data_IF_383606557297
#
_entry.id   IF_383606557297
#
_cell.length_a   1.000
_cell.length_b   1.000
_cell.length_c   1.000
_cell.angle_alpha   90.00
_cell.angle_beta   90.00
_cell.angle_gamma   90.00
#
_symmetry.space_group_name_H-M   'P 1'
#
loop_
_entity.id
_entity.type
_entity.pdbx_description
1 polymer ?
#
# COMPACT_ATOMS: atom_id res chain seq x y z
N UNK A 1 -4.26 2.79 -14.43
CA UNK A 1 -5.41 2.84 -13.76
C UNK A 1 -5.79 1.10 -12.91
N UNK A 2 -5.87 1.37 -11.50
CA UNK A 2 -6.13 0.89 -10.67
C UNK A 2 -7.27 -0.16 -10.70
N UNK A 3 -7.14 -1.24 -11.61
CA UNK A 3 -8.70 -1.85 -11.98
C UNK A 3 -8.72 -2.76 -9.97
N UNK A 4 -10.41 -2.87 -10.26
CA UNK A 4 -10.95 -3.77 -9.01
C UNK A 4 -10.50 -4.70 -8.53
N UNK A 5 -9.82 -5.72 -9.41
CA UNK A 5 -9.13 -7.41 -9.12
C UNK A 5 -7.59 -6.33 -8.41
N UNK A 6 -6.89 -5.43 -8.71
CA UNK A 6 -5.62 -5.28 -8.27
C UNK A 6 -6.01 -4.22 -7.03
N UNK A 7 -7.04 -3.49 -7.02
CA UNK A 7 -7.51 -3.23 -5.28
C UNK A 7 -7.78 -4.27 -4.40
N UNK A 8 -8.46 -5.23 -4.53
CA UNK A 8 -8.91 -6.16 -3.78
C UNK A 8 -7.31 -7.14 -3.67
N UNK A 9 -6.63 -6.95 -4.39
CA UNK A 9 -5.61 -7.71 -3.81
C UNK A 9 -4.53 -6.98 -3.11
N UNK A 10 -4.43 -5.50 -3.35
CA UNK A 10 -3.97 -4.65 -2.80
C UNK A 10 -4.24 -3.98 -1.07
N UNK A 11 -5.63 -4.48 -0.80
CA UNK A 11 -6.30 -4.55 0.65
C UNK A 11 -6.39 -5.70 1.21
N UNK A 12 -5.75 -6.79 0.55
CA UNK A 12 -5.87 -8.51 1.36
C UNK A 12 -4.03 -8.38 1.41
N UNK A 13 -3.10 -7.91 1.13
CA UNK A 13 -1.98 -7.74 1.37
C UNK A 13 -1.68 -6.84 2.62
N UNK A 14 -2.69 -5.73 2.41
CA UNK A 14 -2.57 -4.62 3.64
C UNK A 14 -3.24 -4.97 4.88
N UNK A 15 -4.11 -6.06 4.54
CA UNK A 15 -5.14 -6.95 5.88
C UNK A 15 -3.99 -8.21 6.22
N UNK A 16 -3.17 -8.78 5.51
CA UNK A 16 -2.52 -10.07 6.00
C UNK A 16 -1.10 -8.71 6.90
N UNK A 17 -0.66 -8.30 6.70
CA UNK A 17 0.50 -7.17 7.12
C UNK A 17 0.09 -6.70 8.39
N UNK A 18 -1.66 -6.42 8.25
CA UNK A 18 -2.17 -5.19 9.58
C UNK A 18 -2.48 -6.65 11.03
N UNK A 19 -2.84 -8.00 9.94
CA UNK A 19 -2.88 -9.01 11.34
C UNK A 19 -2.17 -9.57 11.70
N UNK A 20 -0.71 -9.40 11.67
CA UNK A 20 0.34 -9.79 11.79
C UNK A 20 1.08 -9.00 12.59
N UNK A 21 0.91 -7.09 11.89
CA UNK A 21 1.74 -5.94 12.23
C UNK A 21 0.30 -4.78 13.07
N UNK A 22 -0.12 -5.34 14.40
CA UNK A 22 -1.29 -4.33 14.10
C UNK A 22 -1.05 -2.54 14.47
N UNK A 23 0.74 -2.44 14.68
CA UNK A 23 1.30 -1.12 14.77
C UNK A 23 0.78 -0.45 13.62
N UNK A 24 0.85 -1.21 11.89
CA UNK A 24 0.91 -0.47 10.65
C UNK A 24 -0.21 0.05 10.25
N UNK A 25 -0.26 1.29 9.90
CA UNK A 25 -1.72 1.73 9.30
C UNK A 25 -1.38 2.08 7.70
N UNK A 26 -2.25 1.83 7.18
CA UNK A 26 -2.69 2.41 6.05
C UNK A 26 -2.69 3.75 6.04
N UNK A 27 -2.09 4.34 4.93
CA UNK A 27 -2.15 5.52 4.21
C UNK A 27 -3.08 5.58 3.15
N UNK A 28 -2.95 5.14 1.67
CA UNK A 28 -3.41 5.17 0.88
C UNK A 28 -3.27 4.24 -0.08
N UNK A 29 -3.79 3.58 -1.18
CA UNK A 29 -3.17 2.69 -2.51
C UNK A 29 -3.51 3.67 -3.58
N UNK A 30 -1.98 3.53 -3.75
CA UNK A 30 -1.71 4.21 -5.39
C UNK A 30 -1.11 3.52 -6.60
N UNK A 31 -1.12 3.78 -7.81
CA UNK A 31 -0.04 3.26 -8.60
C UNK A 31 0.88 4.00 -8.21
N UNK A 32 2.23 2.88 -8.78
CA UNK A 32 3.71 3.19 -8.51
C UNK A 32 3.92 4.71 -9.37
N UNK A 33 4.47 5.61 -8.72
CA UNK A 33 4.87 6.80 -9.67
C UNK A 33 6.34 6.26 -10.57
N UNK A 34 6.95 4.73 -10.52
CA UNK A 34 7.84 4.61 -11.59
C UNK A 34 7.27 3.76 -12.70
N UNK A 35 6.34 2.85 -12.47
CA UNK A 35 5.58 1.89 -13.09
C UNK A 35 3.85 1.99 -12.77
N UNK A 36 2.78 2.74 -13.65
CA UNK A 36 1.79 2.96 -13.76
C UNK A 36 0.99 1.19 -13.70
N UNK A 37 1.37 0.32 -14.19
CA UNK A 37 0.89 -1.21 -13.84
C UNK A 37 1.30 -1.63 -12.84
N UNK A 38 1.89 -0.95 -11.74
CA UNK A 38 2.23 -1.61 -10.39
C UNK A 38 1.21 -0.48 -9.49
N UNK A 39 1.36 -1.68 -8.25
CA UNK A 39 0.10 -1.07 -7.31
C UNK A 39 1.28 -1.20 -5.94
N UNK A 40 1.34 0.64 -5.43
CA UNK A 40 1.65 0.63 -4.44
C UNK A 40 0.46 0.59 -2.98
N UNK A 41 1.02 -0.36 -1.94
CA UNK A 41 0.14 0.06 -0.61
C UNK A 41 1.17 0.84 0.08
N UNK A 42 0.78 1.98 0.00
CA UNK A 42 1.37 2.81 0.82
C UNK A 42 1.00 2.96 2.44
N UNK A 43 1.67 2.62 2.98
CA UNK A 43 1.47 2.22 4.88
C UNK A 43 2.55 3.30 5.88
N UNK A 44 2.12 3.83 6.65
CA UNK A 44 2.72 4.24 7.83
C UNK A 44 3.44 2.89 8.37
N UNK A 45 4.88 3.08 8.70
CA UNK A 45 5.73 1.73 9.46
C UNK A 45 5.85 2.75 10.84
N UNK A 46 6.34 1.45 11.93
CA UNK A 46 6.79 1.86 13.40
C UNK A 46 7.76 2.75 12.89
N UNK A 47 8.27 2.89 13.96
CA UNK A 47 10.02 3.84 14.28
C UNK A 47 10.92 2.57 14.39
N UNK A 48 10.11 1.89 14.86
CA UNK A 48 11.06 0.47 14.52
C UNK A 48 11.89 -0.06 14.16
N UNK A 49 13.13 -0.01 13.88
CA UNK A 49 13.91 -0.40 12.72
C UNK A 49 13.95 -2.08 12.53
N UNK A 50 14.10 -2.82 13.94
CA UNK A 50 14.05 -4.06 13.01
C UNK A 50 12.02 -4.61 13.20
N UNK A 51 11.49 -3.66 13.42
CA UNK A 51 10.19 -4.23 13.33
C UNK A 51 9.77 -3.52 11.63
N UNK A 52 10.62 -2.54 11.08
CA UNK A 52 10.46 -2.55 9.37
C UNK A 52 11.45 -2.98 9.10
N UNK A 53 11.86 -3.93 9.36
CA UNK A 53 13.01 -4.93 8.46
C UNK A 53 11.98 -6.54 8.28
N UNK A 54 11.32 -6.92 9.68
CA UNK A 54 10.26 -7.84 9.74
C UNK A 54 9.10 -7.79 8.82
N UNK A 55 8.58 -6.20 8.58
CA UNK A 55 7.57 -5.95 8.35
C UNK A 55 7.52 -6.07 6.62
N UNK A 56 8.91 -5.48 6.07
CA UNK A 56 9.61 -5.43 4.82
C UNK A 56 9.23 -7.19 4.51
N UNK A 57 10.11 -7.34 5.05
CA UNK A 57 10.41 -9.52 4.76
C UNK A 57 8.56 -9.89 4.47
N UNK A 58 8.14 -9.81 5.47
CA UNK A 58 6.95 -10.36 5.53
C UNK A 58 6.02 -9.83 4.12
N UNK A 59 5.95 -8.53 3.98
CA UNK A 59 5.33 -8.05 2.81
C UNK A 59 5.60 -8.28 1.46
N UNK A 60 7.21 -8.87 1.13
CA UNK A 60 7.74 -9.38 0.16
C UNK A 60 7.29 -10.85 -0.16
N UNK A 61 7.26 -11.58 0.86
CA UNK A 61 6.81 -13.01 0.55
C UNK A 61 5.55 -12.72 -0.03
N UNK A 62 4.57 -12.22 0.83
CA UNK A 62 2.92 -11.72 0.12
C UNK A 62 2.84 -11.55 -1.13
N UNK A 63 3.98 -10.14 -1.05
CA UNK A 63 3.85 -9.37 -2.31
C UNK A 63 4.33 -10.78 -3.88
N UNK A 64 5.54 -11.68 -3.34
CA UNK A 64 5.74 -12.77 -4.31
C UNK A 64 4.80 -13.49 -4.60
N UNK A 65 3.93 -13.80 -3.55
CA UNK A 65 2.43 -14.45 -3.92
C UNK A 65 1.69 -14.00 -4.56
N UNK A 66 1.64 -13.17 -4.33
CA UNK A 66 0.49 -12.25 -5.47
C UNK A 66 0.69 -12.21 -6.89
N UNK A 67 2.19 -11.97 -7.04
CA UNK A 67 3.21 -11.96 -8.38
C UNK A 67 3.14 -13.29 -8.95
N UNK A 68 3.43 -14.38 -8.38
CA UNK A 68 3.05 -15.43 -9.30
C UNK A 68 1.92 -16.45 -9.02
N UNK A 69 1.25 -15.95 -8.31
CA UNK A 69 -0.09 -16.76 -8.67
C UNK A 69 -0.81 -15.80 -9.45
N UNK A 70 -0.68 -14.79 -9.16
CA UNK A 70 -1.65 -13.67 -10.23
C UNK A 70 -1.59 -12.89 -11.15
N UNK A 71 -0.14 -12.62 -11.73
CA UNK A 71 0.57 -11.89 -12.63
C UNK A 71 0.53 -10.47 -11.92
N UNK A 72 0.41 -9.69 -10.98
CA UNK A 72 -0.14 -8.74 -10.52
C UNK A 72 1.54 -8.11 -9.66
N UNK A 73 2.49 -7.21 -9.83
CA UNK A 73 3.38 -6.46 -9.19
C UNK A 73 2.93 -5.37 -8.47
N UNK A 74 2.23 -5.94 -7.18
CA UNK A 74 1.64 -5.29 -5.91
C UNK A 74 2.69 -5.55 -4.47
N UNK A 75 3.15 -3.93 -4.07
CA UNK A 75 3.94 -4.43 -3.05
C UNK A 75 3.58 -3.15 -2.15
N UNK A 76 4.89 -3.10 -0.92
CA UNK A 76 4.56 -1.44 -0.09
C UNK A 76 5.19 -0.80 -0.59
N UNK A 77 4.68 0.45 0.24
CA UNK A 77 5.94 1.41 0.31
C UNK A 77 5.76 2.42 1.62
N UNK A 78 6.62 2.83 2.66
CA UNK A 78 6.86 3.81 3.80
C UNK A 78 5.73 5.46 2.60
N UNK A 79 5.06 5.61 3.96
CA UNK A 79 4.71 6.90 3.88
C UNK A 79 4.19 7.82 5.22
N UNK A 80 4.01 9.22 5.09
CA UNK A 80 4.28 9.48 6.29
C UNK A 80 2.58 10.40 6.97
N UNK A 81 1.70 10.36 8.01
CA UNK A 81 1.11 11.09 8.01
C UNK A 81 0.77 12.21 7.43
N UNK A 82 1.68 13.07 6.48
CA UNK A 82 1.36 14.51 6.05
C UNK A 82 1.12 14.00 4.51
N UNK A 83 1.83 12.92 4.23
CA UNK A 83 1.27 12.51 2.86
C UNK A 83 -0.16 11.89 3.01
N UNK A 84 -0.44 11.02 3.78
CA UNK A 84 -1.77 10.48 3.88
C UNK A 84 -2.82 11.86 3.96
N UNK A 85 -2.70 12.49 4.54
CA UNK A 85 -3.30 14.24 5.07
C UNK A 85 -3.42 14.74 3.36
N UNK A 86 -2.06 15.27 3.09
CA UNK A 86 -2.15 15.43 1.36
C UNK A 86 -3.17 14.97 0.36
N UNK A 87 -2.65 13.36 0.66
CA UNK A 87 -3.42 12.42 -0.40
C UNK A 87 -5.20 12.41 -0.59
N UNK A 88 -5.42 12.63 1.05
CA UNK A 88 -7.30 12.42 1.09
C UNK A 88 -7.75 13.61 0.75
N UNK A 89 -6.99 14.79 0.94
CA UNK A 89 -7.27 16.52 0.54
C UNK A 89 -7.48 16.44 -0.77
N UNK A 90 -6.26 16.42 -1.68
CA UNK A 90 -6.50 16.07 -3.19
C UNK A 90 -7.62 15.33 -3.83
N UNK A 91 -7.95 14.15 -3.00
CA UNK A 91 -8.83 13.62 -3.80
C UNK A 91 -10.71 13.88 -3.41
N UNK A 92 -10.22 15.00 -2.58
CA UNK A 92 -11.79 15.65 -1.99
C UNK A 92 -12.03 16.76 -2.90
N UNK A 93 -10.69 17.61 -2.64
CA UNK A 93 -10.94 18.67 -4.17
C UNK A 93 -11.14 18.33 -5.65
N UNK A 94 -10.92 17.17 -6.17
CA UNK A 94 -11.38 16.79 -7.56
C UNK A 94 -12.78 16.36 -7.79
N UNK A 95 -13.40 16.56 -6.76
CA UNK A 95 -15.07 16.54 -6.16
C UNK A 95 -15.67 18.05 -6.11
N UNK A 96 -15.10 18.80 -6.15
CA UNK A 96 -15.07 20.57 -6.13
C UNK A 96 -14.66 20.59 -7.61
N UNK A 97 -15.57 20.56 -9.14
CA UNK A 97 -15.46 21.56 -9.74
C UNK A 97 -16.97 21.49 -10.02
N UNK A 98 -17.15 22.97 -9.53
CA UNK A 98 -18.59 23.57 -10.11
C UNK A 98 -18.24 24.57 -11.02
#
# INVERSE_FOLDING_TARGET
MITARKLKMARALYRAIKTRFPEVKLAFISESPENPRDVWVNIIMPEDDDRIIEIQEFAGEKSTDILLERGYHITISSSSPAEKKWWTNHRKRGHRKN
#
